data_IF_645114744693
#
_entry.id   IF_645114744693
#
_cell.length_a   1.000
_cell.length_b   1.000
_cell.length_c   1.000
_cell.angle_alpha   90.00
_cell.angle_beta   90.00
_cell.angle_gamma   90.00
#
_symmetry.space_group_name_H-M   'P 1'
#
loop_
_entity.id
_entity.type
_entity.pdbx_description
1 polymer ?
#
# COMPACT_ATOMS: atom_id res chain seq x y z
N UNK A 1 19.36 3.36 35.06
CA UNK A 1 18.90 3.85 33.62
C UNK A 1 17.65 3.15 33.60
N UNK A 2 16.16 3.31 33.34
CA UNK A 2 15.33 2.50 33.90
C UNK A 2 15.10 2.11 32.74
N UNK A 3 14.52 0.91 32.41
CA UNK A 3 14.21 0.19 30.69
C UNK A 3 13.16 0.88 30.43
N UNK A 4 13.05 1.44 28.81
CA UNK A 4 12.13 1.55 28.40
C UNK A 4 10.52 0.65 28.53
N UNK A 5 9.43 0.97 29.01
CA UNK A 5 8.31 0.32 28.88
C UNK A 5 8.07 -0.12 27.53
N UNK A 6 7.58 -1.72 27.68
CA UNK A 6 7.33 -2.53 26.54
C UNK A 6 5.74 -1.86 25.75
N UNK A 7 5.27 -0.72 26.00
CA UNK A 7 4.37 0.57 25.07
C UNK A 7 5.08 1.38 24.46
N UNK A 8 6.04 1.85 25.05
CA UNK A 8 7.12 2.56 24.20
C UNK A 8 7.70 2.10 23.04
N UNK A 9 8.29 1.07 23.45
CA UNK A 9 9.41 0.06 22.15
C UNK A 9 8.73 0.29 21.21
N UNK A 10 7.26 -0.18 21.00
CA UNK A 10 6.04 -1.04 19.80
C UNK A 10 5.56 0.11 19.44
N UNK A 11 5.40 1.12 20.29
CA UNK A 11 4.77 2.96 19.60
C UNK A 11 5.13 2.92 18.05
N UNK A 12 6.11 2.91 17.79
CA UNK A 12 6.64 3.15 16.38
C UNK A 12 5.93 2.29 14.64
N UNK A 13 6.07 0.61 15.49
CA UNK A 13 5.97 -0.28 14.68
C UNK A 13 4.26 -0.29 15.01
N UNK A 14 3.62 -0.09 15.79
CA UNK A 14 2.13 -0.27 15.82
C UNK A 14 1.84 1.27 15.01
N UNK A 15 1.86 2.54 14.86
CA UNK A 15 1.74 3.33 14.30
C UNK A 15 2.21 3.43 12.41
N UNK A 16 3.26 2.57 12.23
CA UNK A 16 3.74 2.14 10.81
C UNK A 16 2.95 1.24 10.16
N UNK A 17 2.31 0.15 10.98
CA UNK A 17 1.60 -1.29 10.50
C UNK A 17 0.50 -1.44 11.11
N UNK A 18 -0.12 -0.96 11.87
CA UNK A 18 -1.51 -0.98 12.76
C UNK A 18 -1.40 -2.32 13.39
N UNK A 19 -0.51 -2.82 13.81
CA UNK A 19 -0.19 -4.20 14.76
C UNK A 19 -0.67 -3.90 16.36
N UNK A 20 -1.15 -5.02 16.57
CA UNK A 20 -1.24 -4.63 17.86
C UNK A 20 -0.17 -4.64 18.78
N UNK A 21 -0.34 -4.02 20.29
CA UNK A 21 0.57 -3.88 21.17
C UNK A 21 1.11 -5.11 21.47
N UNK A 22 0.01 -6.34 22.16
CA UNK A 22 -0.04 -7.95 22.35
C UNK A 22 0.75 -8.43 21.68
N UNK A 23 0.75 -8.38 20.19
CA UNK A 23 1.09 -9.12 19.21
C UNK A 23 2.85 -8.61 19.07
N UNK A 24 2.93 -7.52 19.39
CA UNK A 24 4.28 -7.16 18.69
C UNK A 24 5.22 -6.84 20.26
N UNK A 25 4.69 -7.37 21.79
CA UNK A 25 5.16 -7.97 22.62
C UNK A 25 5.79 -9.36 22.79
N UNK A 26 5.35 -10.20 22.22
CA UNK A 26 5.65 -11.20 21.61
C UNK A 26 6.96 -11.25 20.83
N UNK A 27 7.39 -10.23 20.05
CA UNK A 27 8.30 -9.85 19.28
C UNK A 27 9.81 -9.61 19.93
N UNK A 28 9.43 -8.77 21.09
CA UNK A 28 10.31 -7.92 21.81
C UNK A 28 11.00 -8.61 22.21
N UNK A 29 13.06 -8.57 21.41
CA UNK A 29 13.85 -9.00 21.91
C UNK A 29 14.17 -8.81 23.45
N UNK A 30 14.91 -9.63 23.89
CA UNK A 30 15.11 -10.00 25.32
C UNK A 30 16.21 -8.96 25.89
N UNK A 31 16.85 -8.25 24.93
CA UNK A 31 17.39 -6.84 25.33
C UNK A 31 16.84 -5.52 25.60
N UNK A 32 15.75 -5.23 25.29
CA UNK A 32 14.68 -4.68 25.41
C UNK A 32 15.08 -3.74 24.24
N UNK A 33 15.41 -4.15 22.93
CA UNK A 33 15.48 -2.98 21.67
C UNK A 33 14.35 -2.54 21.21
N UNK A 34 14.30 -1.75 20.71
CA UNK A 34 13.04 -1.32 19.95
C UNK A 34 12.58 -1.77 18.62
N UNK A 35 11.70 -2.41 17.72
CA UNK A 35 11.59 -3.35 16.89
C UNK A 35 11.31 -2.32 15.62
N UNK A 36 11.92 -3.74 14.60
CA UNK A 36 12.15 -2.57 13.39
C UNK A 36 10.82 -3.60 12.60
N UNK A 37 10.39 -2.57 11.04
CA UNK A 37 9.65 -3.27 10.42
C UNK A 37 11.19 -4.32 9.53
N UNK A 38 10.80 -5.30 8.72
CA UNK A 38 11.71 -6.05 8.53
C UNK A 38 11.46 -5.86 6.78
N UNK A 39 12.61 -5.74 5.82
CA UNK A 39 13.10 -5.12 4.71
C UNK A 39 12.51 -6.95 4.47
N UNK A 40 12.01 -6.73 2.62
CA UNK A 40 11.65 -7.79 1.63
C UNK A 40 13.13 -8.74 1.20
N UNK A 41 13.51 -9.74 1.66
CA UNK A 41 14.53 -10.65 2.14
C UNK A 41 14.95 -10.55 0.31
N UNK A 42 13.98 -10.61 -0.51
CA UNK A 42 14.37 -10.62 -1.96
C UNK A 42 13.97 -9.65 -2.86
N UNK A 43 14.53 -9.26 -3.84
CA UNK A 43 13.97 -8.16 -5.34
C UNK A 43 12.59 -8.98 -5.72
N UNK A 44 12.36 -9.86 -5.58
CA UNK A 44 11.16 -10.15 -6.41
C UNK A 44 10.14 -9.99 -5.15
N UNK A 45 10.28 -9.90 -3.73
CA UNK A 45 9.21 -10.18 -2.95
C UNK A 45 8.78 -8.12 -3.12
N UNK A 46 9.79 -7.28 -2.64
CA UNK A 46 9.70 -5.98 -3.08
C UNK A 46 8.86 -5.80 -4.41
N UNK A 47 9.53 -6.16 -5.51
CA UNK A 47 8.57 -5.86 -6.63
C UNK A 47 7.14 -6.12 -6.76
N UNK A 48 6.58 -7.14 -6.36
CA UNK A 48 5.25 -7.54 -6.06
C UNK A 48 4.61 -6.64 -4.90
N UNK A 49 4.98 -7.04 -3.77
CA UNK A 49 4.32 -5.39 -3.10
C UNK A 49 4.48 -4.17 -3.66
N UNK A 50 5.48 -3.74 -4.31
CA UNK A 50 5.46 -2.47 -4.94
C UNK A 50 4.56 -2.02 -6.10
N UNK A 51 4.37 -3.37 -6.91
CA UNK A 51 3.69 -3.79 -7.94
C UNK A 51 1.93 -3.29 -7.63
N UNK A 52 1.79 -4.14 -6.63
CA UNK A 52 0.54 -4.52 -5.64
C UNK A 52 -0.11 -3.00 -5.23
N UNK A 53 1.14 -2.13 -4.25
CA UNK A 53 0.72 -1.06 -3.84
C UNK A 53 0.64 -0.12 -4.61
N UNK A 54 1.14 0.12 -6.30
CA UNK A 54 0.92 1.14 -7.07
C UNK A 54 -0.57 1.09 -7.58
N UNK A 55 -0.99 -0.59 -7.74
CA UNK A 55 -1.96 -0.45 -8.22
C UNK A 55 -3.45 -0.35 -7.68
N UNK A 56 -3.13 -0.62 -6.61
CA UNK A 56 -4.68 -0.48 -5.65
C UNK A 56 -4.66 1.09 -4.75
N UNK A 57 -3.46 2.33 -5.42
CA UNK A 57 -3.66 3.49 -5.17
C UNK A 57 -4.74 3.96 -5.94
N UNK A 58 -5.63 5.09 -5.80
CA UNK A 58 -7.19 5.99 -6.34
C UNK A 58 -7.89 4.55 -5.38
N UNK A 59 -7.93 4.31 -4.91
CA UNK A 59 -9.23 3.69 -4.08
C UNK A 59 -9.83 4.53 -3.06
N UNK A 60 -9.01 5.81 -2.72
CA UNK A 60 -9.46 7.44 -2.69
C UNK A 60 -10.42 7.68 -1.34
N UNK A 61 -10.82 8.05 -0.64
CA UNK A 61 -11.90 8.22 0.21
C UNK A 61 -12.89 7.44 0.64
N UNK A 62 -12.60 6.28 0.37
CA UNK A 62 -13.71 5.09 0.73
C UNK A 62 -13.46 4.85 1.93
N UNK A 63 -12.25 4.44 2.08
CA UNK A 63 -11.91 3.46 3.83
C UNK A 63 -11.82 4.99 4.79
N UNK A 64 -11.50 4.68 6.01
CA UNK A 64 -11.22 5.03 7.29
C UNK A 64 -9.43 5.11 7.14
N UNK A 65 -9.16 4.03 6.48
CA UNK A 65 -7.74 3.18 6.42
C UNK A 65 -6.57 3.49 5.36
N UNK A 66 -5.85 3.66 5.34
CA UNK A 66 -4.77 4.05 3.33
C UNK A 66 -5.16 2.30 2.83
N UNK A 67 -5.62 2.35 1.68
CA UNK A 67 -6.35 1.54 0.91
C UNK A 67 -7.18 0.69 1.48
N UNK A 68 -7.76 0.62 2.27
CA UNK A 68 -8.34 -0.32 3.51
C UNK A 68 -7.77 -1.19 4.01
N UNK A 69 -6.39 -0.84 4.46
CA UNK A 69 -5.80 -1.48 4.83
C UNK A 69 -5.67 -1.13 6.48
N UNK A 70 -6.08 -2.14 7.30
CA UNK A 70 -6.31 -2.14 8.67
C UNK A 70 -4.98 -2.54 9.67
N UNK A 71 -4.45 -3.30 9.17
CA UNK A 71 -3.13 -3.89 9.60
C UNK A 71 -2.18 -4.35 8.50
N UNK A 72 -0.63 -4.04 8.56
CA UNK A 72 0.49 -4.92 7.80
C UNK A 72 0.96 -5.75 9.30
N UNK A 73 1.35 -6.83 8.64
CA UNK A 73 2.52 -7.47 9.03
C UNK A 73 3.48 -8.30 8.34
N UNK A 74 4.50 -7.49 8.22
CA UNK A 74 5.68 -7.81 7.35
C UNK A 74 6.57 -9.01 7.99
N UNK A 75 6.45 -9.92 7.21
CA UNK A 75 7.82 -10.98 6.78
C UNK A 75 8.70 -10.69 6.29
N UNK A 76 9.91 -11.22 6.45
CA UNK A 76 11.44 -10.92 5.76
C UNK A 76 10.59 -11.14 3.71
N UNK A 77 10.10 -13.02 3.93
CA UNK A 77 9.44 -13.22 2.63
C UNK A 77 8.24 -13.48 2.28
N UNK A 78 7.40 -12.86 3.24
CA UNK A 78 6.11 -12.20 2.98
C UNK A 78 5.25 -10.95 3.59
N UNK A 79 3.78 -10.38 3.22
CA UNK A 79 3.55 -9.44 3.55
C UNK A 79 1.91 -9.81 3.73
N UNK A 80 2.13 -9.67 5.06
CA UNK A 80 0.06 -10.01 5.36
C UNK A 80 -0.29 -8.61 5.86
N UNK A 81 -1.40 -8.63 4.87
CA UNK A 81 -2.35 -7.39 4.93
C UNK A 81 -3.83 -7.65 5.58
N UNK A 82 -4.45 -7.22 6.34
CA UNK A 82 -5.78 -7.22 6.86
C UNK A 82 -6.42 -5.89 6.66
N UNK A 83 -7.29 -6.23 5.58
CA UNK A 83 -8.30 -5.38 5.26
C UNK A 83 -9.40 -5.27 5.86
N UNK A 84 -10.25 -4.14 5.46
CA UNK A 84 -11.18 -3.99 6.16
C UNK A 84 -12.58 -4.57 5.55
N UNK A 85 -13.52 -5.24 6.05
CA UNK A 85 -14.47 -6.43 5.79
C UNK A 85 -15.34 -5.54 4.75
N UNK A 86 -15.28 -4.99 3.64
CA UNK A 86 -15.92 -4.14 2.37
C UNK A 86 -16.11 -4.63 1.52
N UNK A 87 -17.35 -5.33 0.65
CA UNK A 87 -17.43 -5.83 -0.33
C UNK A 87 -17.06 -4.86 -1.66
N UNK A 88 -17.09 -3.49 -1.73
CA UNK A 88 -16.56 -2.55 -2.61
C UNK A 88 -15.06 -2.27 -2.45
N UNK A 89 -14.64 -2.38 -1.25
CA UNK A 89 -12.96 -2.71 -1.21
C UNK A 89 -12.40 -3.88 -2.02
N UNK A 90 -13.14 -4.93 -1.70
CA UNK A 90 -12.69 -6.49 -2.09
C UNK A 90 -12.89 -5.89 -3.95
N UNK A 91 -13.78 -5.51 -4.10
CA UNK A 91 -14.30 -5.97 -5.72
C UNK A 91 -13.07 -4.75 -6.29
N UNK A 92 -12.53 -3.47 -5.70
CA UNK A 92 -11.83 -2.70 -5.88
C UNK A 92 -10.12 -3.24 -6.19
N UNK A 93 -9.56 -3.77 -5.05
CA UNK A 93 -8.66 -4.70 -5.14
C UNK A 93 -8.40 -5.40 -6.31
N UNK A 94 -9.57 -6.29 -6.48
CA UNK A 94 -9.88 -7.14 -7.52
C UNK A 94 -9.77 -6.51 -8.81
N UNK A 95 -10.16 -5.74 -9.08
CA UNK A 95 -10.52 -4.98 -10.15
C UNK A 95 -8.81 -3.85 -10.63
N UNK A 96 -8.37 -4.19 -9.97
CA UNK A 96 -7.22 -3.13 -10.27
C UNK A 96 -5.71 -3.96 -10.44
N UNK A 97 -5.90 -5.34 -9.08
CA UNK A 97 -4.61 -6.03 -9.32
C UNK A 97 -4.85 -6.92 -10.82
N UNK A 98 -5.85 -7.64 -11.04
CA UNK A 98 -5.62 -8.80 -11.42
C UNK A 98 -5.38 -8.53 -13.60
N UNK A 99 -4.55 -9.09 -13.80
CA UNK A 99 -4.01 -8.94 -15.29
C UNK A 99 -5.26 -8.66 -16.63
N UNK A 100 -4.99 -8.00 -17.47
CA UNK A 100 -6.22 -7.60 -18.56
C UNK A 100 -5.18 -7.24 -19.37
N UNK A 101 -5.08 -7.86 -21.06
CA UNK A 101 -5.04 -6.63 -21.84
C UNK A 101 -5.44 -5.42 -22.09
N UNK A 102 -4.68 -4.67 -22.23
CA UNK A 102 -5.17 -3.07 -22.46
C UNK A 102 -5.73 -3.37 -24.07
N UNK A 103 -6.64 -2.10 -24.10
CA UNK A 103 -7.29 -1.96 -25.58
C UNK A 103 -6.50 -1.38 -26.38
N UNK A 104 -5.61 -0.40 -25.59
CA UNK A 104 -4.55 0.46 -26.39
C UNK A 104 -3.39 0.06 -26.28
N UNK A 105 -3.18 -1.27 -27.04
CA UNK A 105 -1.60 -1.16 -26.42
C UNK A 105 -0.15 -0.01 -27.39
N UNK A 106 0.15 0.43 -26.73
CA UNK A 106 0.95 1.62 -27.08
C UNK A 106 2.64 0.39 -27.12
N UNK A 107 3.27 0.86 -28.03
CA UNK A 107 4.80 0.51 -28.41
C UNK A 107 5.25 -0.79 -27.21
N UNK A 108 4.78 0.42 -26.34
CA UNK A 108 6.04 -0.38 -24.59
C UNK A 108 5.18 -1.60 -24.03
N UNK A 109 5.85 -2.38 -23.95
CA UNK A 109 4.67 -3.55 -23.27
C UNK A 109 4.38 -3.48 -21.99
N UNK A 110 5.17 -2.73 -21.19
CA UNK A 110 4.58 -2.49 -20.03
C UNK A 110 3.06 -1.94 -19.74
N UNK A 111 3.06 -1.08 -21.22
CA UNK A 111 1.14 -0.56 -21.21
C UNK A 111 -0.03 -1.57 -21.92
N UNK A 112 0.27 -2.56 -22.30
CA UNK A 112 0.27 -3.70 -22.87
C UNK A 112 -1.18 -5.00 -21.96
N UNK A 113 -0.57 -4.73 -20.56
CA UNK A 113 -1.39 -5.22 -19.30
C UNK A 113 -1.38 -4.47 -18.05
N UNK A 114 -2.90 -3.95 -18.01
CA UNK A 114 -3.37 -3.60 -17.21
C UNK A 114 -3.13 -4.59 -15.55
N UNK A 115 -3.59 -3.84 -14.85
CA UNK A 115 -2.91 -4.57 -13.47
C UNK A 115 -1.69 -5.78 -13.45
N UNK A 116 -1.49 -6.24 -12.38
CA UNK A 116 -0.05 -6.35 -12.16
C UNK A 116 0.43 -7.86 -13.03
N UNK A 117 1.04 -7.82 -13.84
CA UNK A 117 1.34 -8.79 -14.87
C UNK A 117 2.03 -9.92 -13.76
N UNK A 118 1.45 -11.22 -14.23
CA UNK A 118 1.37 -12.36 -13.62
C UNK A 118 0.55 -12.94 -12.28
N UNK A 119 0.00 -11.57 -12.44
CA UNK A 119 -0.78 -12.03 -10.78
C UNK A 119 -1.60 -12.95 -10.67
N UNK A 120 -1.55 -14.05 -9.84
CA UNK A 120 -2.52 -14.77 -9.55
C UNK A 120 -2.86 -15.16 -8.10
N UNK A 121 -4.23 -15.35 -7.77
CA UNK A 121 -4.31 -15.71 -6.53
C UNK A 121 -5.06 -16.99 -6.16
N UNK A 122 -5.00 -17.23 -4.78
CA UNK A 122 -5.19 -19.10 -4.54
C UNK A 122 -5.11 -18.77 -3.18
N UNK A 123 -6.93 -19.59 -2.30
CA UNK A 123 -6.95 -19.53 -1.02
C UNK A 123 -6.01 -19.84 -0.03
N UNK A 124 -5.96 -19.75 1.25
CA UNK A 124 -5.42 -20.31 2.15
C UNK A 124 -5.48 -19.90 3.29
N UNK A 125 -4.58 -21.24 4.56
CA UNK A 125 -5.21 -20.90 5.67
C UNK A 125 -5.19 -19.55 6.24
N UNK A 126 -5.81 -18.48 6.89
CA UNK A 126 -5.88 -17.26 6.74
C UNK A 126 -5.85 -16.00 6.08
N UNK A 127 -6.70 -16.68 4.78
CA UNK A 127 -7.04 -15.62 3.23
C UNK A 127 -6.73 -16.01 2.14
N UNK A 128 -6.46 -14.82 1.34
CA UNK A 128 -6.09 -14.97 -0.39
C UNK A 128 -4.54 -14.85 -0.54
N UNK A 129 -3.92 -15.77 -0.91
CA UNK A 129 -2.20 -15.13 -1.44
C UNK A 129 -2.27 -14.93 -2.59
N UNK A 130 -1.78 -13.67 -2.71
CA UNK A 130 -1.60 -13.06 -3.72
C UNK A 130 -0.37 -13.92 -4.31
N UNK A 131 -0.16 -13.85 -5.97
CA UNK A 131 1.75 -14.69 -5.98
C UNK A 131 1.68 -14.46 -7.42
N UNK A 132 2.76 -14.83 -7.75
CA UNK A 132 3.57 -14.58 -9.40
C UNK A 132 3.67 -16.84 -9.62
N UNK A 133 3.32 -17.00 -10.46
CA UNK A 133 3.60 -18.68 -10.65
C UNK A 133 5.42 -18.72 -11.28
N UNK A 134 5.63 -19.87 -10.29
CA UNK A 134 7.11 -19.81 -10.33
C UNK A 134 8.03 -19.18 -9.16
N UNK A 135 7.24 -18.15 -8.19
CA UNK A 135 8.39 -17.24 -7.85
C UNK A 135 7.83 -17.18 -6.12
N UNK A 136 8.66 -16.92 -5.64
CA UNK A 136 8.50 -17.28 -3.94
C UNK A 136 7.80 -15.88 -3.39
N UNK A 137 7.78 -15.21 -3.47
CA UNK A 137 7.07 -13.74 -3.44
C UNK A 137 5.62 -14.12 -3.12
N UNK A 138 5.11 -13.84 -1.84
CA UNK A 138 4.06 -14.07 -1.73
C UNK A 138 3.30 -12.49 -0.76
N UNK A 139 1.86 -12.05 -0.71
CA UNK A 139 1.32 -11.27 0.02
C UNK A 139 -0.06 -12.05 0.28
N UNK A 140 -0.44 -11.94 1.17
CA UNK A 140 -1.27 -12.39 2.37
C UNK A 140 -2.74 -11.37 2.52
N UNK A 141 -3.63 -11.64 1.92
CA UNK A 141 -4.98 -11.01 2.18
C UNK A 141 -6.12 -11.05 3.20
N UNK A 142 -6.08 -10.87 4.28
CA UNK A 142 -7.24 -11.19 5.41
C UNK A 142 -8.01 -10.44 5.94
N UNK A 143 -9.15 -10.43 6.31
CA UNK A 143 -9.71 -9.52 7.64
C UNK A 143 -11.19 -9.32 6.57
N UNK A 144 -11.70 -10.34 5.63
CA UNK A 144 -12.79 -10.46 4.97
C UNK A 144 -13.26 -11.42 4.52
N UNK A 145 -13.94 -12.14 4.22
CA UNK A 145 -14.65 -13.45 3.65
C UNK A 145 -14.07 -13.67 2.40
N UNK A 146 -13.08 -14.69 2.20
CA UNK A 146 -12.24 -15.03 0.84
C UNK A 146 -13.19 -15.38 -0.10
N UNK A 147 -14.17 -16.24 0.21
CA UNK A 147 -15.37 -16.15 -1.07
C UNK A 147 -15.78 -15.34 -1.55
N UNK A 148 -15.53 -13.38 -1.32
CA UNK A 148 -16.51 -12.55 -1.75
C UNK A 148 -15.24 -12.56 -2.91
N UNK A 149 -13.58 -12.61 -2.47
CA UNK A 149 -12.19 -12.23 -3.74
C UNK A 149 -12.80 -13.23 -4.94
N UNK A 150 -12.92 -14.35 -4.84
CA UNK A 150 -13.59 -16.00 -5.49
C UNK A 150 -14.45 -15.37 -6.29
N UNK A 151 -15.60 -14.95 -5.92
CA UNK A 151 -16.65 -14.81 -6.63
C UNK A 151 -16.99 -13.17 -7.51
N UNK A 152 -16.08 -12.38 -7.16
CA UNK A 152 -15.67 -11.39 -7.50
C UNK A 152 -14.69 -11.78 -8.81
N UNK A 153 -13.73 -12.22 -8.22
CA UNK A 153 -12.70 -13.14 -9.66
C UNK A 153 -12.95 -13.55 -10.46
N UNK A 154 -14.46 -14.35 -10.23
CA UNK A 154 -14.55 -15.17 -11.46
C UNK A 154 -15.70 -14.63 -12.20
N UNK A 155 -16.55 -13.26 -12.06
CA UNK A 155 -17.39 -12.11 -12.53
C UNK A 155 -16.10 -11.32 -13.45
N UNK A 156 -15.08 -11.20 -13.37
CA UNK A 156 -13.87 -10.44 -13.91
C UNK A 156 -13.39 -11.92 -15.04
N UNK A 157 -13.40 -12.82 -15.36
CA UNK A 157 -12.77 -13.45 -16.24
C UNK A 157 -13.13 -13.47 -17.80
N UNK A 158 -14.04 -11.93 -18.10
CA UNK A 158 -14.02 -11.59 -19.65
C UNK A 158 -13.48 -11.02 -19.76
N UNK A 159 -13.50 -10.75 -21.38
CA UNK A 159 -13.07 -9.77 -22.16
C UNK A 159 -11.27 -9.15 -21.60
N UNK A 160 -10.60 -9.91 -22.34
CA UNK A 160 -8.64 -9.69 -22.22
C UNK A 160 -8.46 -9.85 -20.68
N UNK A 161 -9.38 -10.69 -19.79
CA UNK A 161 -8.76 -11.33 -18.73
C UNK A 161 -7.57 -12.26 -18.69
N UNK A 162 -6.63 -12.10 -17.98
CA UNK A 162 -5.02 -12.89 -18.56
C UNK A 162 -5.21 -13.98 -17.34
N UNK A 163 -6.43 -14.04 -16.18
CA UNK A 163 -6.63 -14.90 -15.19
C UNK A 163 -6.95 -16.42 -15.42
N UNK A 164 -7.41 -16.70 -16.66
CA UNK A 164 -7.53 -18.25 -17.26
C UNK A 164 -6.44 -18.50 -17.45
N UNK A 165 -4.99 -18.09 -17.20
CA UNK A 165 -3.97 -18.85 -17.61
C UNK A 165 -3.65 -19.34 -16.14
N UNK A 166 -3.13 -20.26 -15.80
CA UNK A 166 -2.56 -20.88 -14.73
C UNK A 166 -1.09 -20.19 -14.40
N UNK A 167 -0.26 -20.51 -15.77
CA UNK A 167 0.97 -20.01 -15.81
C UNK A 167 0.96 -18.59 -16.13
N UNK A 168 2.01 -17.94 -16.51
CA UNK A 168 2.15 -16.63 -17.13
C UNK A 168 1.87 -16.83 -18.76
N UNK A 169 1.55 -15.45 -19.35
CA UNK A 169 1.07 -15.53 -20.89
C UNK A 169 1.92 -14.88 -21.48
N UNK A 170 2.77 -14.60 -22.93
CA UNK A 170 3.77 -14.23 -23.24
C UNK A 170 3.69 -12.49 -22.90
N UNK A 171 2.43 -12.12 -23.16
CA UNK A 171 2.45 -10.54 -22.91
C UNK A 171 2.49 -10.09 -21.54
N UNK A 172 2.21 -11.06 -20.78
CA UNK A 172 2.72 -10.75 -19.18
C UNK A 172 3.97 -10.42 -18.91
N UNK A 173 4.92 -11.86 -19.42
CA UNK A 173 6.03 -12.23 -19.67
C UNK A 173 7.03 -11.17 -20.04
N UNK A 174 6.33 -10.39 -21.26
CA UNK A 174 6.99 -9.59 -21.42
C UNK A 174 7.07 -7.68 -21.08
N UNK A 175 5.75 -7.52 -20.72
CA UNK A 175 5.62 -6.72 -19.48
C UNK A 175 6.18 -6.86 -18.12
N UNK A 176 6.31 -7.76 -17.39
CA UNK A 176 7.03 -7.92 -16.43
C UNK A 176 8.66 -7.53 -16.77
N UNK A 177 9.51 -8.97 -17.51
CA UNK A 177 10.56 -8.24 -18.07
C UNK A 177 11.18 -7.14 -18.76
N UNK A 178 10.06 -6.10 -19.19
CA UNK A 178 10.12 -4.50 -19.27
C UNK A 178 10.12 -3.43 -18.29
N UNK A 179 9.82 -4.10 -17.35
CA UNK A 179 9.62 -3.51 -15.94
C UNK A 179 10.75 -4.06 -15.19
N UNK A 180 11.12 -4.96 -15.04
CA UNK A 180 12.55 -5.14 -14.56
C UNK A 180 13.78 -4.62 -14.96
N UNK A 181 13.65 -4.92 -16.35
CA UNK A 181 14.92 -4.20 -16.66
C UNK A 181 14.71 -2.57 -16.70
N UNK A 182 13.74 -2.07 -16.24
CA UNK A 182 13.54 -0.85 -16.02
C UNK A 182 14.85 -0.09 -14.67
N UNK A 183 15.28 0.69 -15.64
CA UNK A 183 16.71 1.84 -14.84
C UNK A 183 15.93 2.49 -13.24
N UNK A 184 14.53 2.89 -13.46
CA UNK A 184 13.52 3.22 -12.28
C UNK A 184 12.29 2.64 -11.73
N UNK A 185 12.75 1.40 -11.52
CA UNK A 185 12.21 0.38 -10.86
C UNK A 185 12.56 1.27 -9.31
N UNK A 186 10.84 1.41 -9.06
CA UNK A 186 10.27 1.96 -7.73
C UNK A 186 10.02 1.18 -6.63
N UNK A 187 10.82 -0.11 -6.66
CA UNK A 187 10.58 -1.07 -5.88
C UNK A 187 11.16 -0.80 -4.47
N UNK A 188 12.13 -0.36 -4.67
CA UNK A 188 13.41 -0.25 -3.61
C UNK A 188 12.60 1.28 -2.60
N UNK A 189 11.77 1.83 -2.99
CA UNK A 189 10.98 2.89 -2.64
C UNK A 189 9.88 2.21 -1.70
N UNK A 190 9.03 2.20 -3.16
CA UNK A 190 7.92 1.75 -2.99
C UNK A 190 7.10 0.46 -1.83
N UNK A 191 8.16 -0.71 -1.93
CA UNK A 191 8.06 -2.18 -0.76
C UNK A 191 8.11 -1.30 0.55
N UNK A 192 9.30 -0.89 0.91
CA UNK A 192 9.77 -0.51 2.52
C UNK A 192 7.96 0.77 2.46
N UNK A 193 7.97 1.26 1.91
CA UNK A 193 6.63 2.29 2.14
C UNK A 193 5.09 1.39 2.51
N UNK A 194 5.15 0.37 1.48
CA UNK A 194 3.89 -0.15 1.37
C UNK A 194 3.72 -1.05 3.21
N UNK A 195 4.79 -1.70 3.35
CA UNK A 195 5.30 -2.23 4.41
C UNK A 195 4.98 -1.23 5.97
N UNK A 196 4.73 0.10 5.81
CA UNK A 196 4.90 0.69 6.60
C UNK A 196 3.77 1.79 6.26
N UNK A 197 1.98 1.46 5.64
CA UNK A 197 1.11 2.29 4.71
C UNK A 197 0.60 2.88 5.92
N UNK A 198 0.45 2.31 6.97
CA UNK A 198 -0.18 2.72 8.20
C UNK A 198 0.31 4.13 8.41
N UNK A 199 1.32 4.45 8.25
CA UNK A 199 1.92 6.01 8.31
C UNK A 199 1.49 7.16 8.15
N UNK A 200 0.80 6.63 6.65
CA UNK A 200 0.04 7.71 5.99
C UNK A 200 -1.57 8.15 6.10
N UNK A 201 -1.77 7.09 7.88
CA UNK A 201 -3.13 7.49 8.14
C UNK A 201 -2.93 8.65 9.24
N UNK A 202 -4.09 9.56 9.05
CA UNK A 202 -4.32 10.74 9.81
C UNK A 202 -5.39 10.45 10.60
N UNK A 203 -5.81 11.78 11.60
CA UNK A 203 -6.77 11.51 12.81
C UNK A 203 -8.41 11.72 11.45
N UNK A 204 -8.29 12.21 10.46
CA UNK A 204 -9.57 12.33 9.31
C UNK A 204 -10.44 10.77 9.45
N UNK A 205 -11.34 10.67 9.20
CA UNK A 205 -12.55 9.55 9.41
C UNK A 205 -12.22 9.05 7.37
N UNK A 206 -11.32 9.91 6.92
CA UNK A 206 -11.26 9.32 5.57
C UNK A 206 -9.68 9.18 4.97
N UNK A 207 -8.92 7.88 4.92
CA UNK A 207 -7.48 7.81 4.99
C UNK A 207 -7.12 7.60 3.25
N UNK A 208 -7.09 8.59 2.39
CA UNK A 208 -6.99 8.36 1.10
C UNK A 208 -5.08 8.26 0.98
N UNK A 209 -4.78 7.30 -0.07
CA UNK A 209 -3.49 7.58 -0.01
C UNK A 209 -3.42 7.10 -1.46
N UNK A 210 -2.50 7.73 -2.36
CA UNK A 210 -2.38 7.37 -3.61
C UNK A 210 -0.61 7.79 -4.18
N UNK A 211 -0.18 6.82 -4.35
CA UNK A 211 1.51 6.90 -5.49
C UNK A 211 1.63 6.61 -6.65
N UNK A 212 2.52 7.44 -7.49
CA UNK A 212 2.72 7.07 -8.82
C UNK A 212 4.15 7.35 -9.12
N UNK A 213 4.99 7.11 -9.88
CA UNK A 213 6.09 7.35 -10.27
C UNK A 213 6.18 8.65 -11.41
N UNK A 214 7.03 9.28 -10.90
CA UNK A 214 7.19 10.59 -11.31
C UNK A 214 8.81 11.20 -11.96
N UNK A 215 9.39 11.44 -13.05
CA UNK A 215 10.37 11.42 -13.08
C UNK A 215 11.76 9.75 -13.09
N UNK A 216 12.27 10.61 -11.82
CA UNK A 216 12.98 9.77 -11.38
C UNK A 216 13.25 9.30 -9.79
N UNK A 217 11.78 10.11 -9.49
CA UNK A 217 11.16 9.45 -8.17
C UNK A 217 9.82 9.06 -7.84
N UNK A 218 9.11 9.19 -6.77
CA UNK A 218 7.71 8.72 -6.52
C UNK A 218 6.85 10.00 -5.86
N UNK A 219 6.26 10.18 -5.93
CA UNK A 219 4.73 10.84 -5.69
C UNK A 219 4.32 9.97 -4.68
N UNK A 220 3.97 10.43 -3.49
CA UNK A 220 2.96 10.15 -2.70
C UNK A 220 2.02 11.10 -2.04
N UNK A 221 0.64 10.83 -2.32
CA UNK A 221 -0.63 11.98 -1.76
C UNK A 221 -1.37 11.48 -0.92
N UNK A 222 -1.67 11.82 0.09
CA UNK A 222 -2.68 11.90 0.99
C UNK A 222 -3.87 12.89 0.64
N UNK A 223 -4.93 11.89 1.66
CA UNK A 223 -6.23 12.36 2.22
C UNK A 223 -6.46 12.20 3.63
N UNK A 224 -6.48 13.58 4.36
CA UNK A 224 -6.62 13.73 5.63
C UNK A 224 -5.29 12.65 6.43
N UNK A 225 -4.21 12.73 5.75
CA UNK A 225 -3.00 12.15 6.38
C UNK A 225 -2.54 12.65 7.58
N UNK A 226 -1.77 11.91 8.01
CA UNK A 226 -1.06 12.50 9.60
C UNK A 226 -0.51 13.88 9.79
N UNK A 227 -0.17 14.53 10.71
CA UNK A 227 0.42 15.79 10.90
C UNK A 227 2.02 15.23 10.78
N UNK A 228 2.30 16.66 9.72
CA UNK A 228 3.91 16.34 8.81
C UNK A 228 5.41 15.86 10.09
N UNK A 229 4.74 16.75 11.48
CA UNK A 229 6.29 15.63 12.24
C UNK A 229 5.98 14.86 12.43
N UNK A 230 4.52 14.39 12.21
CA UNK A 230 4.20 12.56 12.78
C UNK A 230 4.42 11.65 11.56
N UNK A 231 4.42 12.26 10.33
CA UNK A 231 4.73 11.41 9.02
C UNK A 231 6.66 11.31 8.95
N UNK A 232 7.22 12.64 9.07
CA UNK A 232 8.78 13.09 9.12
C UNK A 232 9.16 11.88 10.15
N UNK A 233 9.16 12.32 11.16
CA UNK A 233 9.35 11.18 12.55
C UNK A 233 9.12 9.89 11.76
N UNK A 234 8.36 8.98 12.02
CA UNK A 234 7.66 8.03 11.14
C UNK A 234 8.26 7.68 10.39
N UNK A 235 9.07 8.45 9.12
CA UNK A 235 9.72 8.06 7.99
C UNK A 235 11.16 7.91 7.71
N UNK A 236 11.63 9.00 8.53
CA UNK A 236 13.09 9.39 9.08
C UNK A 236 13.88 9.02 10.24
N UNK A 237 12.70 8.61 11.16
CA UNK A 237 14.04 8.26 12.14
C UNK A 237 13.37 6.91 12.98
N UNK A 238 14.41 6.64 13.44
CA UNK A 238 14.18 5.38 14.66
C UNK A 238 14.42 3.68 13.77
N UNK A 239 14.01 2.73 14.78
CA UNK A 239 14.11 1.59 13.88
C UNK A 239 12.92 1.11 12.99
N UNK A 240 11.69 1.82 13.01
CA UNK A 240 10.68 1.62 11.91
C UNK A 240 10.96 2.58 10.75
N UNK A 241 11.86 3.52 10.67
CA UNK A 241 12.11 4.80 9.86
C UNK A 241 12.53 3.82 8.26
N UNK A 242 12.26 4.86 7.42
CA UNK A 242 13.02 4.61 6.62
C UNK A 242 14.34 5.51 6.27
N UNK A 243 14.71 5.91 6.65
CA UNK A 243 16.30 6.83 6.84
C UNK A 243 16.14 7.75 6.18
N UNK A 244 14.89 8.22 5.46
CA UNK A 244 14.75 9.15 4.20
C UNK A 244 15.08 10.48 5.11
N UNK A 245 16.04 11.01 3.77
CA UNK A 245 16.31 12.90 4.60
C UNK A 245 15.22 13.70 3.80
N UNK A 246 14.94 14.43 5.03
CA UNK A 246 14.04 15.99 4.21
C UNK A 246 15.08 16.80 3.62
N UNK A 247 14.59 17.38 2.29
CA UNK A 247 15.27 18.07 1.68
C UNK A 247 14.54 19.30 1.24
N UNK A 248 13.07 19.59 1.69
CA UNK A 248 12.19 20.63 1.74
C UNK A 248 10.64 20.24 2.58
N UNK A 249 10.43 21.12 3.18
CA UNK A 249 8.71 21.07 3.38
C UNK A 249 8.02 22.67 3.48
N UNK A 250 6.91 22.43 3.00
CA UNK A 250 5.93 23.37 3.65
C UNK A 250 4.66 22.71 4.27
N UNK A 251 4.82 23.66 5.87
CA UNK A 251 3.77 22.73 6.44
C UNK A 251 2.37 23.99 6.68
N UNK A 252 1.33 23.35 6.74
CA UNK A 252 0.39 24.57 7.16
C UNK A 252 -0.91 23.47 7.91
N UNK A 253 0.30 22.60 8.75
CA UNK A 253 -0.65 20.97 9.20
C UNK A 253 -1.10 21.79 11.23
N UNK A 254 -0.58 22.60 11.51
CA UNK A 254 -0.20 23.73 12.89
C UNK A 254 -0.75 24.74 12.44
N UNK A 255 -1.20 25.07 11.92
CA UNK A 255 -1.56 27.17 11.63
C UNK A 255 -3.24 26.83 11.99
N UNK A 256 -3.06 27.55 13.11
CA UNK A 256 -4.73 27.84 13.64
C UNK A 256 -5.89 28.54 12.94
N UNK A 257 -5.13 28.56 11.49
CA UNK A 257 -6.48 29.08 10.43
C UNK A 257 -6.40 28.18 9.02
N UNK A 258 -7.90 28.23 8.77
CA UNK A 258 -8.10 27.35 7.49
C UNK A 258 -7.38 27.44 6.42
N UNK A 259 -6.40 26.66 5.79
CA UNK A 259 -5.89 26.87 5.09
C UNK A 259 -6.70 26.13 3.37
N UNK A 260 -7.93 27.02 3.08
CA UNK A 260 -8.90 26.05 1.65
C UNK A 260 -8.13 25.88 0.88
N UNK A 261 -6.92 26.44 0.38
CA UNK A 261 -6.16 26.06 -0.44
C UNK A 261 -4.73 25.47 -0.83
N UNK A 262 -4.19 25.68 0.86
CA UNK A 262 -2.67 25.17 0.83
C UNK A 262 -2.59 23.99 1.21
N UNK A 263 -2.45 22.89 1.21
CA UNK A 263 -1.88 21.70 1.55
C UNK A 263 -0.35 21.92 2.25
N UNK A 264 0.04 20.43 3.14
CA UNK A 264 1.51 20.50 3.43
C UNK A 264 2.17 19.99 2.25
N UNK A 265 3.11 20.04 1.75
CA UNK A 265 4.23 19.17 1.05
C UNK A 265 5.22 18.79 1.90
N UNK A 266 6.32 18.19 1.39
CA UNK A 266 7.29 17.65 2.12
C UNK A 266 8.10 16.71 0.89
N UNK A 267 9.20 16.84 0.45
CA UNK A 267 10.50 16.25 -0.20
C UNK A 267 11.52 15.78 0.51
N UNK A 268 11.79 14.51 0.47
CA UNK A 268 12.24 13.37 1.04
C UNK A 268 13.34 12.93 -0.11
N UNK A 269 14.81 12.55 0.45
CA UNK A 269 15.84 11.58 -0.30
C UNK A 269 15.78 10.69 0.11
N UNK A 270 15.94 9.57 -0.58
CA UNK A 270 16.73 8.02 0.08
C UNK A 270 17.95 7.98 -0.32
N UNK A 271 18.47 7.90 1.13
CA UNK A 271 19.83 8.14 0.31
C UNK A 271 20.79 7.31 0.34
N UNK A 272 19.58 5.76 0.31
CA UNK A 272 20.81 4.66 -0.49
C UNK A 272 20.44 4.58 -2.05
N UNK A 273 19.31 5.29 -2.60
CA UNK A 273 19.22 5.04 -4.17
C UNK A 273 19.17 6.43 -4.24
N UNK A 274 19.32 7.40 -3.62
CA UNK A 274 19.42 9.11 -3.92
C UNK A 274 17.88 9.58 -4.43
N UNK A 275 17.04 8.99 -4.84
CA UNK A 275 16.02 9.07 -5.05
C UNK A 275 14.81 9.88 -4.78
N UNK A 276 14.37 11.06 -4.81
CA UNK A 276 13.33 12.09 -4.30
C UNK A 276 11.98 11.25 -4.22
N UNK A 277 11.65 11.17 -3.13
CA UNK A 277 10.01 10.82 -2.89
C UNK A 277 9.28 12.75 -2.32
N UNK A 278 8.36 12.91 -3.18
CA UNK A 278 7.75 14.26 -3.14
C UNK A 278 5.89 13.60 -2.11
N UNK A 279 5.87 14.16 -0.91
CA UNK A 279 4.79 14.25 -0.59
C UNK A 279 3.77 15.19 -0.51
N UNK A 280 2.57 15.34 -0.88
CA UNK A 280 1.58 16.17 -0.76
C UNK A 280 0.54 15.63 0.20
N UNK A 281 0.16 16.25 1.38
CA UNK A 281 -1.29 16.09 1.86
C UNK A 281 -2.41 17.03 1.34
N UNK A 282 -3.10 16.66 0.58
CA UNK A 282 -4.13 17.28 -0.31
C UNK A 282 -5.38 17.47 0.47
N UNK A 283 -5.89 18.93 1.00
CA UNK A 283 -7.31 18.84 1.84
C UNK A 283 -7.74 18.05 3.09
N UNK A 284 -7.39 18.67 4.03
CA UNK A 284 -8.49 18.36 5.48
C UNK A 284 -10.48 18.38 5.47
N UNK A 285 -10.30 17.74 5.75
CA UNK A 285 -11.57 18.00 6.57
C UNK A 285 -13.00 17.57 5.66
N UNK A 286 -12.77 16.31 4.75
CA UNK A 286 -13.73 15.44 3.56
C UNK A 286 -14.64 14.83 5.64
N UNK A 287 -15.68 15.25 5.60
CA UNK A 287 -16.33 14.51 6.52
C UNK A 287 -16.95 13.48 6.33
N UNK A 288 -17.51 12.48 6.90
CA UNK A 288 -18.39 11.29 6.96
C UNK A 288 -19.62 12.21 6.93
N UNK A 289 -20.42 12.32 5.85
CA UNK A 289 -21.65 12.95 5.41
C UNK A 289 -22.50 11.91 5.25
N UNK A 290 -23.86 11.96 5.83
CA UNK A 290 -24.34 10.87 5.07
C UNK A 290 -24.55 10.39 3.47
N UNK A 291 -23.89 11.46 2.97
CA UNK A 291 -23.84 10.91 1.46
C UNK A 291 -22.87 9.94 1.21
N UNK A 292 -21.69 10.02 1.33
CA UNK A 292 -20.81 8.98 1.65
C UNK A 292 -21.55 7.68 1.93
N UNK A 293 -22.07 7.53 3.10
CA UNK A 293 -22.42 6.04 3.83
C UNK A 293 -23.20 5.79 3.06
N UNK A 294 -24.40 6.26 2.04
CA UNK A 294 -25.10 5.65 0.82
C UNK A 294 -24.48 5.51 0.02
N UNK A 295 -23.06 6.29 -0.52
CA UNK A 295 -22.55 5.98 -1.59
C UNK A 295 -21.59 4.26 -1.41
N UNK A 296 -21.05 4.30 -0.71
CA UNK A 296 -20.35 3.21 0.52
C UNK A 296 -21.35 2.15 -0.02
N UNK A 297 -22.66 2.36 0.45
CA UNK A 297 -23.76 0.91 0.66
C UNK A 297 -24.29 0.97 -0.37
N UNK A 298 -24.16 1.73 -1.46
CA UNK A 298 -24.82 1.00 -3.21
C UNK A 298 -23.67 0.42 -3.63
N UNK A 299 -22.16 0.84 -3.10
CA UNK A 299 -21.13 0.23 -3.65
C UNK A 299 -21.15 -1.04 -3.42
N UNK A 300 -21.34 -1.73 -1.87
CA UNK A 300 -21.20 -2.80 -1.38
C UNK A 300 -22.62 -3.78 -2.07
N UNK A 301 -23.25 -2.84 -2.59
CA UNK A 301 -24.33 -3.62 -3.20
C UNK A 301 -24.03 -4.02 -4.49
N UNK A 302 -23.62 -2.63 -5.19
CA UNK A 302 -23.14 -3.39 -6.82
C UNK A 302 -21.70 -4.05 -6.52
N UNK A 303 -20.85 -4.58 -5.28
CA UNK A 303 -19.72 -4.85 -5.87
C UNK A 303 -19.62 -6.59 -6.11
N UNK A 304 -21.02 -7.40 -5.90
CA UNK A 304 -21.06 -8.37 -6.26
C UNK A 304 -22.26 -8.99 -7.86
N UNK A 305 -22.38 -7.90 -8.52
CA UNK A 305 -23.63 -7.47 -9.48
C UNK A 305 -22.51 -7.82 -10.77
#
# INVERSE_FOLDING_TARGET
MTLPTPLFLTADRRRSTGESHQALCALLPSSGGALSIPVACHAEQARLEAAVFQRVCALGGLSEHPLGIVRVRPWEDRLILQLVDEPSLISHWVDFLYPRVGEEAGGDPRDRVSGVPGLRSAREAGGIRLYRPGMAAAIVLSGFNPRWWERIAVGRVGCGSLLQHAGWTAVERAAYDAQEACPRDASALLSPLFRRIRVTAGPGPVNGTDVWTSGNGVRLETTDGPPCPDLIRLLTEGPCGLGWEVENKVCTCLCDHSHARVGCTVDFRDPVTGRPVWYSNLKWGRTLDDRRREAVAGLNSAAFA
#
